data_IF_159154835361
#
_entry.id   IF_159154835361
#
_cell.length_a   1.000
_cell.length_b   1.000
_cell.length_c   1.000
_cell.angle_alpha   90.00
_cell.angle_beta   90.00
_cell.angle_gamma   90.00
#
_symmetry.space_group_name_H-M   'P 1'
#
loop_
_entity.id
_entity.type
_entity.pdbx_description
1 polymer ?
#
# COMPACT_ATOMS: atom_id res chain seq x y z
N UNK A 1 -18.64 9.38 -16.03
CA UNK A 1 -17.33 11.21 -16.08
C UNK A 1 -16.48 9.79 -16.43
N UNK A 2 -15.12 10.30 -16.95
CA UNK A 2 -14.02 9.30 -17.41
C UNK A 2 -13.34 9.47 -15.68
N UNK A 3 -13.07 8.25 -15.35
CA UNK A 3 -12.16 8.33 -14.45
C UNK A 3 -10.98 8.31 -14.78
N UNK A 4 -9.66 8.74 -13.97
CA UNK A 4 -9.90 9.20 -12.97
C UNK A 4 -10.37 10.69 -13.16
N UNK A 5 -11.14 11.11 -12.04
CA UNK A 5 -11.85 12.68 -12.37
C UNK A 5 -10.42 13.71 -12.39
N UNK A 6 -10.04 14.19 -13.61
CA UNK A 6 -9.47 15.01 -14.37
C UNK A 6 -8.90 16.20 -13.33
N UNK A 7 -9.84 17.05 -12.81
CA UNK A 7 -10.06 18.31 -11.73
C UNK A 7 -10.64 18.17 -10.85
N UNK A 8 -9.85 17.16 -9.54
CA UNK A 8 -10.55 17.68 -8.34
C UNK A 8 -10.73 19.01 -7.58
N UNK A 9 -11.47 19.51 -6.69
CA UNK A 9 -11.05 20.35 -6.18
C UNK A 9 -10.33 20.49 -5.22
N UNK A 10 -9.46 22.01 -5.34
CA UNK A 10 -8.10 22.06 -3.94
C UNK A 10 -8.64 21.59 -2.99
N UNK A 11 -8.00 20.49 -2.17
CA UNK A 11 -8.68 20.38 -0.70
C UNK A 11 -8.74 21.52 0.41
N UNK A 12 -7.97 22.44 0.06
CA UNK A 12 -8.42 23.52 0.74
C UNK A 12 -10.45 24.44 0.48
N UNK A 13 -10.30 24.02 -0.48
CA UNK A 13 -12.03 24.02 -0.98
C UNK A 13 -12.92 23.09 -0.17
N UNK A 14 -12.75 21.63 0.16
CA UNK A 14 -13.24 20.98 0.14
C UNK A 14 -12.66 19.87 1.88
N UNK A 15 -11.65 19.54 1.76
CA UNK A 15 -11.00 18.18 2.83
C UNK A 15 -10.86 19.31 3.88
N UNK A 16 -10.17 20.47 3.78
CA UNK A 16 -9.74 21.67 5.14
C UNK A 16 -10.74 22.33 6.05
N UNK A 17 -11.64 21.59 5.05
CA UNK A 17 -13.22 22.74 5.43
C UNK A 17 -13.62 21.81 7.25
N UNK A 18 -13.06 20.43 6.98
CA UNK A 18 -13.70 19.74 8.28
C UNK A 18 -12.46 19.22 8.54
N UNK A 19 -11.01 18.91 8.01
CA UNK A 19 -10.05 18.10 8.19
C UNK A 19 -9.03 19.56 8.18
N UNK A 20 -8.58 20.45 9.44
CA UNK A 20 -7.92 21.37 9.52
C UNK A 20 -6.51 21.09 9.76
N UNK A 21 -5.28 21.57 9.20
CA UNK A 21 -4.52 20.79 9.25
C UNK A 21 -3.22 21.33 10.41
N UNK A 22 -3.97 21.82 11.33
CA UNK A 22 -3.67 22.02 12.62
C UNK A 22 -3.37 20.97 13.40
N UNK A 23 -4.56 20.46 13.51
CA UNK A 23 -5.20 19.10 13.91
C UNK A 23 -4.54 17.71 13.34
N UNK A 24 -3.06 17.94 12.83
CA UNK A 24 -2.59 16.90 12.60
C UNK A 24 -1.15 16.36 13.59
N UNK A 25 -1.43 16.36 14.86
CA UNK A 25 -0.09 16.40 15.50
C UNK A 25 0.48 15.05 15.90
N UNK A 26 1.68 14.72 16.61
CA UNK A 26 1.88 13.53 17.17
C UNK A 26 2.21 12.19 16.53
N UNK A 27 2.32 11.23 17.17
CA UNK A 27 2.38 9.83 16.17
C UNK A 27 0.71 9.17 16.31
N UNK A 28 0.10 8.25 15.38
CA UNK A 28 -0.75 7.47 15.47
C UNK A 28 -0.19 6.41 15.83
N UNK A 29 -0.91 4.91 16.61
CA UNK A 29 -0.50 4.02 16.80
C UNK A 29 -1.16 3.20 15.77
N UNK A 30 -0.08 2.52 14.51
CA UNK A 30 -0.90 1.32 13.30
C UNK A 30 -0.71 -0.11 13.63
N UNK A 31 -2.25 -0.66 14.34
CA UNK A 31 -1.46 -2.38 13.94
C UNK A 31 -1.73 -2.72 13.14
N UNK A 32 -0.96 -3.43 12.35
CA UNK A 32 -1.18 -3.79 10.79
C UNK A 32 -1.13 -5.63 11.56
N UNK A 33 -2.24 -6.53 11.28
CA UNK A 33 -1.97 -7.81 11.03
C UNK A 33 -2.28 -8.24 9.89
N UNK A 34 -1.59 -9.75 9.41
CA UNK A 34 -1.58 -10.59 8.23
C UNK A 34 -1.30 -11.64 9.18
N UNK A 35 -2.11 -12.46 7.75
CA UNK A 35 -2.23 -14.11 7.56
C UNK A 35 -1.38 -14.70 6.74
N UNK A 36 -0.34 -15.54 7.20
CA UNK A 36 0.14 -16.34 6.41
C UNK A 36 -0.08 -17.39 5.07
N UNK A 37 0.49 -17.46 3.88
CA UNK A 37 -0.18 -18.30 3.17
C UNK A 37 -0.03 -19.73 3.12
N UNK A 38 0.95 -20.01 4.69
CA UNK A 38 1.23 -21.33 5.13
C UNK A 38 -0.08 -21.93 5.70
N UNK A 39 -0.21 -23.46 5.83
CA UNK A 39 -1.35 -24.11 6.14
C UNK A 39 -2.12 -23.54 7.61
N UNK A 40 -1.40 -23.39 8.39
CA UNK A 40 -1.85 -22.68 9.91
C UNK A 40 -2.55 -21.40 9.51
N UNK A 41 -2.23 -20.37 8.38
CA UNK A 41 -2.59 -19.03 8.22
C UNK A 41 -1.66 -18.42 9.29
N UNK A 42 -1.09 -18.89 9.87
CA UNK A 42 0.13 -18.28 10.57
C UNK A 42 -0.20 -16.81 10.74
N UNK A 43 -0.48 -16.03 11.61
CA UNK A 43 -0.48 -14.55 11.95
C UNK A 43 0.68 -13.85 12.44
N UNK A 44 1.00 -12.79 11.93
CA UNK A 44 1.79 -12.00 11.93
C UNK A 44 1.10 -10.14 12.47
N UNK A 45 1.85 -9.66 13.08
CA UNK A 45 1.50 -8.67 13.46
C UNK A 45 2.80 -7.71 13.77
N UNK A 46 2.38 -6.41 13.42
CA UNK A 46 3.56 -5.13 13.17
C UNK A 46 2.80 -3.96 13.79
N UNK A 47 3.39 -3.79 14.91
CA UNK A 47 2.92 -2.42 15.63
C UNK A 47 3.95 -1.22 15.35
N UNK A 48 3.45 -0.25 14.73
CA UNK A 48 4.51 1.16 14.45
C UNK A 48 3.41 2.25 14.71
N UNK A 49 4.39 3.46 15.29
CA UNK A 49 3.89 4.80 15.27
C UNK A 49 4.30 5.25 14.00
N UNK A 50 3.27 5.76 13.36
CA UNK A 50 2.76 6.12 12.48
C UNK A 50 3.24 7.94 12.63
N UNK A 51 4.08 8.75 12.34
CA UNK A 51 4.20 10.20 12.39
C UNK A 51 3.69 10.90 11.91
N UNK A 52 2.02 11.52 12.40
CA UNK A 52 1.43 12.32 11.28
C UNK A 52 1.56 13.48 10.91
N UNK A 53 1.99 13.94 12.51
CA UNK A 53 2.74 15.21 12.75
C UNK A 53 2.40 16.43 11.31
N UNK A 54 2.53 17.72 11.77
CA UNK A 54 2.46 18.56 10.54
C UNK A 54 3.13 20.09 11.12
N UNK A 55 3.02 20.07 12.23
CA UNK A 55 3.33 21.24 12.89
C UNK A 55 2.46 22.62 13.43
N UNK A 56 2.71 23.38 14.13
CA UNK A 56 1.50 24.39 14.14
C UNK A 56 2.56 25.63 14.64
N UNK A 57 2.24 26.85 13.75
CA UNK A 57 2.50 28.09 13.97
C UNK A 57 3.19 28.68 15.38
N UNK A 58 2.65 28.00 16.60
CA UNK A 58 3.07 28.14 18.03
C UNK A 58 4.07 27.03 18.54
N UNK A 59 4.22 25.94 18.06
CA UNK A 59 5.27 24.83 18.07
C UNK A 59 6.62 24.69 17.67
N UNK A 60 6.64 25.61 16.20
CA UNK A 60 7.85 25.18 15.56
C UNK A 60 8.00 23.90 14.67
N UNK A 61 8.87 23.26 14.53
CA UNK A 61 9.26 22.17 13.70
C UNK A 61 8.09 20.92 13.47
N UNK A 62 7.31 21.51 12.52
CA UNK A 62 6.58 20.43 11.76
C UNK A 62 7.91 19.26 11.41
N UNK A 63 7.24 17.93 11.49
CA UNK A 63 7.81 16.63 11.34
C UNK A 63 6.54 16.19 11.34
N UNK A 64 7.08 14.78 9.92
CA UNK A 64 5.81 13.40 10.00
C UNK A 64 5.12 13.89 8.72
N UNK A 65 4.29 12.60 8.38
CA UNK A 65 4.04 12.52 6.98
C UNK A 65 3.50 13.82 6.60
N UNK A 66 2.88 14.69 7.17
CA UNK A 66 1.84 15.85 6.66
C UNK A 66 2.54 17.53 7.04
N UNK A 67 4.13 16.86 6.86
CA UNK A 67 4.82 17.91 6.87
C UNK A 67 4.83 18.73 5.50
N UNK A 68 4.45 18.17 4.15
CA UNK A 68 4.10 18.69 2.93
C UNK A 68 2.97 19.97 3.03
N UNK A 69 2.14 19.37 4.09
CA UNK A 69 0.73 20.27 3.93
C UNK A 69 0.92 21.38 4.96
N UNK A 70 2.26 21.52 5.50
CA UNK A 70 2.56 22.85 6.30
C UNK A 70 2.32 23.95 5.85
N UNK A 71 1.73 25.23 6.29
CA UNK A 71 1.53 26.30 5.76
C UNK A 71 2.53 27.47 5.51
N UNK A 72 3.63 27.18 5.91
CA UNK A 72 4.94 27.53 6.07
C UNK A 72 6.12 26.68 4.99
N UNK A 73 5.80 25.33 3.66
CA UNK A 73 6.54 25.00 2.99
C UNK A 73 5.81 24.59 2.13
N UNK A 74 5.77 25.11 0.60
CA UNK A 74 5.16 24.50 -0.50
C UNK A 74 5.80 23.40 -1.25
N UNK A 75 5.25 22.16 -1.19
CA UNK A 75 5.97 21.11 -2.28
C UNK A 75 5.43 21.19 -3.61
N UNK A 76 5.69 21.43 -4.88
CA UNK A 76 5.37 21.45 -5.95
C UNK A 76 6.20 20.21 -6.51
N UNK A 77 5.47 19.14 -7.22
CA UNK A 77 6.07 18.32 -8.51
C UNK A 77 5.90 18.22 -9.78
N UNK A 78 6.31 17.39 -10.47
CA UNK A 78 6.12 16.96 -11.84
C UNK A 78 5.94 16.00 -12.47
N UNK A 79 4.55 15.39 -12.68
CA UNK A 79 4.66 13.84 -12.89
C UNK A 79 4.59 13.76 -14.57
N UNK A 80 5.59 12.17 -14.58
CA UNK A 80 5.60 11.95 -16.10
C UNK A 80 4.31 11.23 -16.63
N UNK A 81 3.46 10.99 -15.87
CA UNK A 81 2.08 9.89 -16.07
C UNK A 81 1.09 10.74 -15.60
N UNK A 82 0.12 10.21 -16.27
CA UNK A 82 -1.74 10.60 -15.82
C UNK A 82 -2.00 10.06 -14.44
N UNK A 83 -1.28 8.94 -13.89
CA UNK A 83 -1.66 8.75 -12.43
C UNK A 83 -1.23 8.72 -11.69
N UNK A 84 0.38 9.79 -11.99
CA UNK A 84 1.53 10.49 -11.06
C UNK A 84 1.64 9.62 -10.18
N UNK A 85 2.18 8.18 -11.18
CA UNK A 85 2.82 7.23 -10.11
C UNK A 85 4.77 7.50 -10.53
N UNK A 86 5.20 8.49 -11.32
CA UNK A 86 6.43 8.78 -12.28
C UNK A 86 6.36 10.27 -11.88
N UNK A 87 7.15 10.78 -10.87
CA UNK A 87 7.69 11.96 -10.40
C UNK A 87 8.73 12.68 -10.81
N UNK A 88 9.70 12.36 -11.38
CA UNK A 88 10.48 12.85 -12.02
C UNK A 88 11.70 14.14 -11.27
N UNK A 89 10.66 15.13 -10.55
CA UNK A 89 11.09 16.06 -9.74
C UNK A 89 10.34 16.94 -8.82
N UNK A 90 10.77 17.37 -7.86
CA UNK A 90 9.96 18.01 -6.83
C UNK A 90 10.83 19.00 -6.29
N UNK A 91 10.10 20.20 -6.53
CA UNK A 91 10.38 21.54 -5.42
C UNK A 91 9.53 21.64 -4.46
N UNK A 92 10.48 21.74 -3.73
CA UNK A 92 10.30 22.60 -2.16
C UNK A 92 10.82 24.42 -2.16
N UNK A 93 9.88 25.37 -1.07
CA UNK A 93 10.09 26.16 -0.88
C UNK A 93 9.61 26.15 0.49
N UNK A 94 10.64 26.81 1.49
CA UNK A 94 10.55 26.83 2.90
C UNK A 94 9.84 28.18 3.07
N UNK A 95 9.26 28.03 4.67
CA UNK A 95 9.40 30.21 5.26
C UNK A 95 9.76 31.26 4.66
N UNK A 96 11.32 30.53 4.79
CA UNK A 96 12.21 31.73 4.40
C UNK A 96 12.31 32.13 2.95
N UNK A 97 11.22 31.12 1.92
CA UNK A 97 11.58 31.43 0.55
C UNK A 97 12.64 31.06 0.19
N UNK A 98 13.52 30.05 0.67
CA UNK A 98 14.68 29.02 -0.12
C UNK A 98 14.20 28.21 -0.97
N UNK A 99 14.31 27.97 -2.04
CA UNK A 99 13.99 27.25 -2.95
C UNK A 99 14.90 25.79 -3.38
N UNK A 100 14.41 24.51 -2.84
CA UNK A 100 15.27 23.63 -3.33
C UNK A 100 14.79 22.63 -4.71
N UNK A 101 15.55 22.22 -5.06
CA UNK A 101 14.54 21.12 -6.66
C UNK A 101 15.37 20.13 -6.59
N UNK A 102 14.82 18.93 -6.41
CA UNK A 102 15.26 17.94 -6.44
C UNK A 102 14.87 16.87 -8.17
N UNK A 103 15.73 16.20 -8.22
CA UNK A 103 15.83 15.46 -9.69
C UNK A 103 16.27 13.85 -9.36
N UNK A 104 15.14 13.02 -10.09
CA UNK A 104 15.36 11.90 -10.25
C UNK A 104 16.76 11.52 -10.39
N UNK A 105 17.82 11.13 -10.10
CA UNK A 105 19.27 10.69 -11.09
C UNK A 105 18.73 9.26 -11.61
N UNK A 106 17.98 8.29 -11.52
CA UNK A 106 17.61 6.95 -12.06
C UNK A 106 16.39 7.31 -13.19
N UNK A 107 15.88 8.30 -13.26
CA UNK A 107 15.66 8.63 -14.98
C UNK A 107 15.80 10.09 -15.01
N UNK A 108 16.54 10.44 -15.95
CA UNK A 108 17.18 11.54 -16.11
C UNK A 108 16.29 12.37 -17.17
N UNK A 109 15.85 13.69 -17.06
CA UNK A 109 14.85 14.01 -17.99
C UNK A 109 15.85 14.72 -19.03
N UNK A 110 15.13 14.73 -20.38
CA UNK A 110 15.82 15.77 -21.91
C UNK A 110 15.12 17.22 -21.20
N UNK A 111 15.59 18.04 -21.92
CA UNK A 111 14.93 19.31 -21.75
C UNK A 111 13.23 19.26 -22.54
N UNK A 112 12.88 18.42 -23.18
CA UNK A 112 11.83 18.29 -23.98
C UNK A 112 10.91 17.20 -22.53
N UNK A 113 11.21 16.32 -22.18
CA UNK A 113 10.55 15.63 -21.29
C UNK A 113 9.80 16.48 -19.87
N UNK A 114 11.13 17.51 -19.40
CA UNK A 114 10.92 18.34 -18.82
C UNK A 114 9.80 19.39 -18.90
N UNK A 115 9.87 20.08 -20.45
CA UNK A 115 8.47 20.79 -20.85
C UNK A 115 7.00 20.28 -20.40
N UNK A 116 7.05 18.58 -20.92
CA UNK A 116 6.14 18.07 -20.54
C UNK A 116 5.58 17.48 -19.34
N UNK A 117 6.06 17.90 -18.46
CA UNK A 117 5.81 17.38 -17.12
C UNK A 117 4.32 18.23 -16.64
N UNK A 118 3.39 17.25 -16.12
CA UNK A 118 2.41 17.86 -15.53
C UNK A 118 2.83 18.33 -14.18
N UNK A 119 3.55 19.83 -13.98
CA UNK A 119 3.39 20.29 -12.49
C UNK A 119 2.08 20.56 -11.63
N UNK A 120 2.36 20.79 -10.80
CA UNK A 120 1.51 20.57 -9.39
C UNK A 120 2.02 20.60 -8.08
N UNK A 121 1.40 21.67 -7.61
CA UNK A 121 1.30 21.54 -5.83
C UNK A 121 0.75 20.74 -5.36
N UNK A 122 1.64 20.14 -4.44
CA UNK A 122 0.94 18.65 -4.00
C UNK A 122 -0.09 19.13 -2.63
N UNK A 123 -0.83 18.56 -2.63
CA UNK A 123 -2.29 18.11 -2.35
C UNK A 123 -2.91 17.44 -1.30
N UNK A 124 -3.47 17.55 -0.03
CA UNK A 124 -3.80 15.68 0.34
C UNK A 124 -4.29 14.84 -0.05
N UNK A 125 -4.96 15.24 -1.92
CA UNK A 125 -5.43 14.19 -2.26
C UNK A 125 -4.32 13.71 -3.49
N UNK A 126 -3.41 13.97 -3.12
CA UNK A 126 -2.07 13.54 -3.67
C UNK A 126 -1.46 12.31 -3.26
N UNK A 127 -1.79 12.05 -1.90
CA UNK A 127 -1.67 10.90 -1.08
C UNK A 127 -2.87 9.93 -0.87
N UNK A 128 -4.09 11.30 -0.11
CA UNK A 128 -5.51 10.55 0.09
C UNK A 128 -6.10 10.52 -1.44
N UNK A 129 -5.88 10.15 -2.43
CA UNK A 129 -6.41 9.83 -3.91
C UNK A 129 -7.93 9.14 -4.01
N UNK A 130 -7.91 8.41 -3.18
CA UNK A 130 -9.20 7.23 -2.61
C UNK A 130 -10.08 7.64 -1.79
N UNK A 131 -10.22 8.66 -1.59
CA UNK A 131 -11.24 9.38 -0.12
C UNK A 131 -12.88 8.48 0.04
N UNK A 132 -13.59 8.32 -1.14
CA UNK A 132 -14.60 7.48 -1.50
C UNK A 132 -14.34 5.88 -1.36
N UNK A 133 -13.81 5.02 -2.51
CA UNK A 133 -13.12 3.97 -2.40
C UNK A 133 -12.20 3.27 -2.62
N UNK A 134 -11.80 2.26 -1.93
CA UNK A 134 -10.69 1.66 -1.99
C UNK A 134 -10.96 0.62 -2.40
N UNK A 135 -10.47 0.30 -3.54
CA UNK A 135 -10.31 -1.28 -4.37
C UNK A 135 -9.09 -2.33 -3.84
N UNK A 136 -9.90 -2.87 -2.48
CA UNK A 136 -8.76 -3.85 -2.32
C UNK A 136 -8.10 -4.96 -2.65
N UNK A 137 -6.81 -5.08 -2.63
CA UNK A 137 -6.31 -5.86 -3.24
C UNK A 137 -6.55 -7.49 -2.33
N UNK A 138 -6.58 -8.88 -2.92
CA UNK A 138 -7.00 -9.86 -2.41
C UNK A 138 -6.48 -10.34 -0.97
N UNK A 139 -5.23 -10.09 -1.22
CA UNK A 139 -4.15 -10.25 0.36
C UNK A 139 -4.84 -9.25 1.59
N UNK A 140 -4.98 -8.46 0.95
CA UNK A 140 -5.57 -7.47 2.46
C UNK A 140 -7.25 -7.30 2.77
N UNK A 141 -7.79 -7.75 1.66
CA UNK A 141 -9.16 -7.86 1.68
C UNK A 141 -9.80 -9.31 2.76
N UNK A 142 -8.75 -10.07 2.27
CA UNK A 142 -8.84 -11.69 3.37
C UNK A 142 -7.94 -12.12 4.44
N UNK A 143 -7.41 -10.77 4.71
CA UNK A 143 -6.79 -10.54 5.84
C UNK A 143 -7.82 -9.91 6.70
N UNK A 144 -8.77 -8.92 6.17
CA UNK A 144 -9.75 -7.87 7.44
C UNK A 144 -11.09 -9.31 7.43
N UNK A 145 -10.97 -9.90 6.50
CA UNK A 145 -12.05 -11.15 7.21
C UNK A 145 -12.09 -12.54 7.95
N UNK A 146 -10.47 -12.58 7.78
CA UNK A 146 -9.87 -13.40 8.52
C UNK A 146 -9.49 -12.73 10.08
N UNK A 147 -9.21 -11.57 9.97
CA UNK A 147 -9.12 -10.74 11.26
C UNK A 147 -10.72 -10.19 12.20
N UNK A 148 -11.85 -10.47 11.07
CA UNK A 148 -12.93 -9.97 11.63
C UNK A 148 -13.52 -11.63 12.29
N UNK A 149 -12.82 -12.33 12.36
CA UNK A 149 -13.79 -13.77 12.63
C UNK A 149 -14.74 -14.10 11.39
N UNK A 150 -14.65 -13.49 10.43
CA UNK A 150 -15.94 -13.53 9.53
C UNK A 150 -15.50 -15.12 8.47
N UNK A 151 -13.98 -15.26 8.55
CA UNK A 151 -13.71 -16.64 8.04
C UNK A 151 -13.15 -17.80 8.83
N UNK A 152 -13.22 -18.41 9.16
CA UNK A 152 -12.46 -19.55 10.03
C UNK A 152 -11.19 -19.61 9.82
N UNK A 153 -10.39 -19.06 10.39
CA UNK A 153 -8.70 -19.20 10.27
C UNK A 153 -8.04 -20.53 10.26
N UNK A 154 -8.83 -21.24 11.07
CA UNK A 154 -8.06 -22.49 11.47
C UNK A 154 -8.41 -23.64 10.12
N UNK A 155 -8.94 -22.93 8.71
CA UNK A 155 -9.63 -23.73 7.94
C UNK A 155 -7.90 -24.03 7.32
N UNK A 156 -7.53 -24.81 6.88
CA UNK A 156 -5.95 -25.04 6.09
C UNK A 156 -5.81 -24.17 5.00
N UNK A 157 -4.51 -23.66 4.65
CA UNK A 157 -4.49 -22.77 3.70
C UNK A 157 -5.50 -22.09 3.25
N UNK A 158 -6.41 -21.87 4.15
CA UNK A 158 -7.77 -20.48 3.50
C UNK A 158 -7.61 -19.18 2.95
N UNK A 159 -6.18 -18.95 3.57
CA UNK A 159 -5.85 -17.10 2.94
C UNK A 159 -5.08 -17.70 1.44
N UNK A 160 -4.05 -18.32 1.25
CA UNK A 160 -3.44 -18.94 0.59
C UNK A 160 -4.63 -18.90 -0.77
N UNK A 161 -5.94 -20.42 -0.22
CA UNK A 161 -6.83 -20.32 -1.55
C UNK A 161 -7.66 -19.23 -1.58
N UNK A 162 -7.97 -18.81 -1.14
CA UNK A 162 -8.80 -17.08 -0.87
C UNK A 162 -8.31 -15.98 -2.20
N UNK A 163 -6.76 -16.15 -1.64
CA UNK A 163 -6.17 -15.14 -2.64
C UNK A 163 -5.96 -15.43 -3.82
N UNK A 164 -5.63 -16.71 -4.55
CA UNK A 164 -5.66 -17.38 -5.66
C UNK A 164 -6.90 -17.07 -6.37
N UNK A 165 -7.92 -17.30 -5.67
CA UNK A 165 -9.50 -17.60 -6.54
C UNK A 165 -9.79 -16.22 -6.88
N UNK A 166 -9.44 -15.37 -5.72
CA UNK A 166 -9.96 -13.93 -6.34
C UNK A 166 -8.92 -13.16 -7.31
N UNK A 167 -7.83 -14.17 -7.53
CA UNK A 167 -6.87 -13.06 -8.27
C UNK A 167 -6.74 -13.91 -9.57
N UNK A 168 -8.08 -14.76 -9.80
CA UNK A 168 -8.27 -15.40 -11.41
C UNK A 168 -8.99 -14.30 -12.30
N UNK A 169 -8.65 -14.70 -13.20
CA UNK A 169 -9.11 -13.76 -14.42
C UNK A 169 -10.48 -14.13 -14.91
N UNK A 170 -11.71 -13.80 -14.18
CA UNK A 170 -13.10 -14.10 -14.71
C UNK A 170 -13.31 -12.43 -15.80
N UNK A 171 -13.93 -12.93 -16.19
CA UNK A 171 -15.00 -12.13 -17.60
C UNK A 171 -16.53 -11.50 -17.09
N UNK A 172 -17.30 -12.02 -16.00
CA UNK A 172 -18.57 -11.76 -15.35
C UNK A 172 -18.43 -11.94 -13.74
N UNK A 173 -19.18 -11.06 -12.85
CA UNK A 173 -19.34 -11.50 -11.55
C UNK A 173 -19.60 -12.75 -11.39
N UNK A 174 -20.76 -13.54 -12.18
CA UNK A 174 -21.60 -14.81 -12.02
C UNK A 174 -20.51 -15.52 -11.86
N UNK A 175 -19.42 -15.66 -13.07
CA UNK A 175 -18.25 -17.07 -13.43
C UNK A 175 -17.25 -16.92 -12.10
N UNK A 176 -17.59 -15.41 -11.53
CA UNK A 176 -16.27 -15.18 -10.43
C UNK A 176 -17.42 -16.01 -9.12
N UNK A 177 -18.32 -15.88 -9.44
CA UNK A 177 -18.95 -16.40 -8.05
C UNK A 177 -18.85 -17.93 -8.29
N UNK A 178 -18.88 -18.56 -8.98
CA UNK A 178 -19.14 -19.93 -9.44
C UNK A 178 -17.69 -20.28 -9.51
N UNK A 179 -16.10 -19.99 -9.99
CA UNK A 179 -15.36 -19.87 -10.01
C UNK A 179 -14.70 -20.11 -8.65
N UNK A 180 -15.42 -19.36 -7.49
CA UNK A 180 -13.90 -18.88 -6.40
C UNK A 180 -15.19 -20.42 -5.91
N UNK A 181 -16.46 -20.66 -6.02
CA UNK A 181 -16.87 -21.62 -5.06
C UNK A 181 -16.20 -23.08 -5.33
N UNK A 182 -15.97 -23.41 -6.57
CA UNK A 182 -15.81 -24.55 -6.69
C UNK A 182 -14.50 -24.70 -7.23
N UNK A 183 -13.34 -23.65 -6.45
CA UNK A 183 -11.89 -23.70 -6.64
C UNK A 183 -11.37 -23.92 -4.81
N UNK A 184 -12.46 -23.45 -4.39
CA UNK A 184 -12.34 -23.19 -2.91
C UNK A 184 -12.75 -24.87 -2.27
N UNK A 185 -14.06 -25.61 -2.43
CA UNK A 185 -14.86 -26.64 -2.32
C UNK A 185 -13.84 -27.76 -2.82
N UNK A 186 -13.58 -27.75 -4.13
CA UNK A 186 -12.73 -28.77 -4.76
C UNK A 186 -11.52 -28.87 -3.73
N UNK A 187 -10.66 -28.01 -3.26
CA UNK A 187 -9.62 -27.78 -2.53
C UNK A 187 -10.12 -28.77 -1.60
N UNK A 188 -11.05 -28.45 -0.91
CA UNK A 188 -10.86 -28.91 0.88
C UNK A 188 -11.58 -30.77 0.47
N UNK A 189 -12.53 -30.63 -0.27
CA UNK A 189 -12.73 -32.02 -0.45
C UNK A 189 -11.76 -33.07 -1.21
N UNK A 190 -10.92 -32.48 -1.67
CA UNK A 190 -9.52 -33.57 -2.59
C UNK A 190 -8.34 -33.55 -1.45
N UNK A 191 -8.02 -32.03 -0.96
CA UNK A 191 -7.06 -32.10 -0.14
C UNK A 191 -7.05 -32.45 1.45
N UNK A 192 -8.17 -32.21 1.92
CA UNK A 192 -8.85 -32.40 3.14
C UNK A 192 -10.24 -32.64 3.69
N UNK A 193 -10.79 -33.93 3.29
CA UNK A 193 -11.97 -34.67 3.22
C UNK A 193 -12.58 -34.49 4.56
N UNK A 194 -11.59 -34.57 5.44
CA UNK A 194 -11.80 -35.29 7.01
C UNK A 194 -12.16 -33.47 7.22
N UNK A 195 -11.78 -32.75 7.11
CA UNK A 195 -12.40 -31.09 7.00
C UNK A 195 -13.28 -30.65 6.61
N UNK A 196 -13.51 -30.87 5.34
CA UNK A 196 -14.32 -30.95 4.39
C UNK A 196 -15.97 -31.68 5.15
N UNK A 197 -15.70 -32.49 5.85
CA UNK A 197 -16.71 -33.25 6.35
C UNK A 197 -17.32 -32.58 7.51
N UNK A 198 -16.17 -32.45 8.45
CA UNK A 198 -16.57 -31.76 9.88
C UNK A 198 -16.52 -30.45 9.73
N UNK A 199 -16.20 -29.79 8.80
CA UNK A 199 -16.21 -28.04 8.75
C UNK A 199 -17.14 -27.48 7.49
N UNK A 200 -17.63 -28.26 7.06
CA UNK A 200 -18.75 -27.81 6.17
C UNK A 200 -19.21 -26.82 5.70
N UNK A 201 -20.00 -26.29 7.33
CA UNK A 201 -20.39 -24.94 6.89
C UNK A 201 -19.76 -23.76 7.14
N UNK A 202 -18.50 -23.99 7.74
CA UNK A 202 -17.43 -23.02 7.70
C UNK A 202 -16.83 -22.84 6.39
N UNK A 203 -16.37 -23.95 5.51
CA UNK A 203 -15.93 -23.53 4.29
C UNK A 203 -17.14 -23.10 3.32
N UNK A 204 -18.60 -23.01 3.68
CA UNK A 204 -19.29 -22.66 3.02
C UNK A 204 -19.44 -20.85 2.89
N UNK A 205 -19.13 -20.61 4.57
CA UNK A 205 -18.94 -19.44 5.24
C UNK A 205 -17.96 -18.91 4.18
N UNK A 206 -17.04 -19.47 4.17
CA UNK A 206 -15.79 -18.78 3.85
C UNK A 206 -15.46 -18.31 2.03
N UNK A 207 -16.59 -19.57 1.43
CA UNK A 207 -16.84 -19.30 0.15
C UNK A 207 -17.68 -18.30 -0.09
N UNK A 208 -18.72 -17.51 0.60
CA UNK A 208 -19.64 -16.67 0.91
C UNK A 208 -18.92 -15.33 1.52
N UNK A 209 -17.84 -15.37 1.92
CA UNK A 209 -17.02 -13.81 2.22
C UNK A 209 -15.93 -14.19 0.97
N UNK A 210 -15.91 -14.96 0.45
CA UNK A 210 -14.88 -14.79 -0.48
C UNK A 210 -15.01 -14.16 -1.79
N UNK A 211 -16.81 -14.95 -2.27
CA UNK A 211 -17.27 -13.90 -3.17
C UNK A 211 -18.07 -12.58 -2.82
N UNK A 212 -18.10 -12.07 -1.62
CA UNK A 212 -18.41 -10.83 -0.68
C UNK A 212 -17.16 -10.03 -1.34
N UNK A 213 -15.76 -10.29 -1.19
CA UNK A 213 -14.65 -9.72 -1.18
C UNK A 213 -14.50 -9.52 -3.04
N UNK A 214 -14.61 -10.14 -3.22
CA UNK A 214 -14.99 -10.13 -5.22
C UNK A 214 -15.59 -9.22 -5.61
N UNK A 215 -17.25 -9.49 -5.50
CA UNK A 215 -18.28 -8.60 -5.66
C UNK A 215 -17.75 -7.05 -5.37
N UNK A 216 -16.95 -6.83 -4.24
CA UNK A 216 -17.08 -5.33 -3.58
C UNK A 216 -15.85 -4.55 -4.44
N UNK A 217 -14.83 -5.91 -5.00
CA UNK A 217 -13.43 -5.08 -5.26
C UNK A 217 -13.16 -4.72 -6.12
N UNK A 218 -14.08 -6.20 -7.26
CA UNK A 218 -13.58 -6.78 -8.70
C UNK A 218 -14.93 -5.95 -9.23
N UNK A 219 -14.14 -5.66 -10.70
CA UNK A 219 -15.49 -5.45 -11.34
C UNK A 219 -14.92 -5.60 -12.76
N UNK A 220 -15.13 -6.62 -13.26
CA UNK A 220 -14.34 -7.33 -14.47
C UNK A 220 -15.39 -6.72 -15.85
N UNK A 221 -16.86 -6.43 -15.97
CA UNK A 221 -17.35 -5.79 -17.29
C UNK A 221 -16.98 -4.39 -16.78
N UNK A 222 -16.58 -3.29 -16.01
CA UNK A 222 -15.94 -2.37 -15.81
C UNK A 222 -14.42 -1.92 -15.99
N UNK A 223 -13.41 -3.46 -16.20
CA UNK A 223 -12.07 -3.54 -15.96
C UNK A 223 -11.63 -2.48 -14.77
N UNK A 224 -12.26 -2.67 -14.01
CA UNK A 224 -11.58 -2.01 -13.00
C UNK A 224 -11.28 -3.26 -11.73
N UNK A 225 -10.56 -3.03 -11.13
CA UNK A 225 -9.70 -3.56 -9.41
C UNK A 225 -8.44 -2.60 -8.96
N UNK A 226 -8.40 -3.26 -8.50
CA UNK A 226 -7.30 -2.97 -7.73
C UNK A 226 -5.63 -2.33 -8.20
N UNK A 227 -5.57 -2.96 -9.42
CA UNK A 227 -4.53 -2.90 -10.24
C UNK A 227 -4.39 -1.70 -11.37
N UNK A 228 -6.21 -1.38 -11.46
CA UNK A 228 -6.29 -0.35 -12.23
C UNK A 228 -5.90 1.16 -11.54
N UNK A 229 -6.61 1.40 -10.23
CA UNK A 229 -6.25 2.50 -9.72
C UNK A 229 -5.49 2.70 -8.53
N UNK A 230 -4.26 3.24 -8.82
CA UNK A 230 -2.95 3.39 -7.83
C UNK A 230 -4.02 4.40 -6.28
N UNK A 231 -3.39 3.30 -4.95
CA UNK A 231 -3.68 3.84 -3.96
C UNK A 231 -2.47 4.49 -3.41
N UNK A 232 -2.27 5.98 -3.08
CA UNK A 232 -0.93 6.43 -2.63
C UNK A 232 -0.38 6.63 -1.10
N UNK A 233 -1.57 6.11 -0.33
CA UNK A 233 -1.54 5.83 1.01
C UNK A 233 -0.58 4.49 1.03
N UNK A 234 0.71 5.07 2.04
CA UNK A 234 1.76 4.17 2.37
C UNK A 234 2.44 3.59 1.14
N UNK A 235 2.86 2.40 1.20
CA UNK A 235 4.17 1.92 0.51
C UNK A 235 4.20 -0.17 0.01
N UNK A 236 2.82 -0.45 0.29
CA UNK A 236 2.68 -1.92 0.03
C UNK A 236 1.91 -2.36 -1.40
N UNK A 237 1.74 -1.64 -1.63
CA UNK A 237 1.06 -2.22 -3.05
C UNK A 237 1.26 -1.15 -4.03
N UNK A 238 1.72 0.14 -4.13
CA UNK A 238 1.82 0.98 -4.96
C UNK A 238 3.25 2.04 -3.98
N UNK A 239 3.56 2.36 -4.94
CA UNK A 239 4.86 3.28 -4.15
C UNK A 239 4.53 4.64 -3.48
N UNK A 240 3.55 4.98 -3.15
CA UNK A 240 3.09 5.96 -2.65
C UNK A 240 4.05 7.28 -2.16
N UNK A 241 4.66 6.81 -0.73
CA UNK A 241 5.27 8.43 -0.41
C UNK A 241 6.87 7.69 -1.04
N UNK A 242 7.09 6.82 -1.59
CA UNK A 242 8.50 6.06 -2.11
C UNK A 242 8.48 6.79 -3.71
N UNK A 243 7.42 7.17 -4.13
CA UNK A 243 7.60 8.29 -5.65
C UNK A 243 8.43 9.32 -5.64
N UNK A 244 8.46 9.57 -4.35
CA UNK A 244 9.78 10.72 -4.18
C UNK A 244 10.52 10.28 -2.88
N UNK A 245 10.49 9.51 -1.77
CA UNK A 245 11.21 9.23 -0.97
C UNK A 245 12.26 7.68 -1.52
N UNK A 246 12.54 7.76 -2.43
CA UNK A 246 13.09 6.39 -3.21
C UNK A 246 15.07 6.75 -2.82
N UNK A 247 15.58 7.55 -2.61
CA UNK A 247 17.13 8.00 -2.22
C UNK A 247 17.30 8.38 -3.70
N UNK A 248 17.18 8.37 -4.94
CA UNK A 248 16.90 8.96 -5.90
C UNK A 248 17.09 9.96 -6.20
N UNK A 249 16.19 10.89 -5.42
CA UNK A 249 15.73 12.41 -5.56
C UNK A 249 16.90 13.10 -4.84
N UNK A 250 18.03 13.95 -5.87
CA UNK A 250 19.00 14.72 -5.57
C UNK A 250 18.28 15.89 -5.53
N UNK A 251 19.22 17.04 -5.00
CA UNK A 251 19.34 18.66 -5.18
C UNK A 251 20.75 18.43 -6.16
N UNK A 252 20.88 20.43 -6.56
CA UNK A 252 21.92 20.43 -7.06
C UNK A 252 23.45 20.39 -6.12
N UNK A 253 22.88 20.59 -4.85
CA UNK A 253 23.64 20.81 -3.91
C UNK A 253 23.70 19.14 -2.75
N UNK A 254 23.38 18.32 -4.03
CA UNK A 254 23.70 16.96 -3.44
C UNK A 254 22.85 16.25 -2.42
N UNK A 255 21.97 17.13 -1.96
CA UNK A 255 20.84 16.29 -1.01
C UNK A 255 19.91 15.76 -1.09
N UNK A 256 19.81 14.60 -0.26
CA UNK A 256 18.88 13.37 -0.84
C UNK A 256 17.49 13.59 0.07
N UNK A 257 17.10 13.52 -0.66
CA UNK A 257 15.31 13.11 -0.04
C UNK A 257 15.32 11.83 0.50
N UNK A 258 15.25 12.08 1.71
CA UNK A 258 15.54 10.36 2.35
C UNK A 258 14.43 9.45 2.39
N UNK A 259 15.11 7.88 2.58
CA UNK A 259 14.13 6.89 2.59
C UNK A 259 13.51 6.02 3.65
N UNK A 260 14.45 6.49 4.73
CA UNK A 260 14.73 5.73 5.68
C UNK A 260 13.27 5.41 6.28
N UNK A 261 13.04 4.57 7.20
CA UNK A 261 11.90 3.89 7.76
C UNK A 261 11.56 4.89 9.01
N UNK A 262 12.29 5.55 9.68
CA UNK A 262 12.39 6.40 10.63
C UNK A 262 11.47 7.94 10.27
N UNK A 263 11.88 8.27 8.86
CA UNK A 263 11.04 9.19 8.68
C UNK A 263 9.60 9.73 8.86
N UNK A 264 8.90 8.32 8.62
CA UNK A 264 7.60 8.51 8.60
C UNK A 264 6.69 7.71 9.87
N UNK A 265 7.78 6.57 10.16
CA UNK A 265 6.96 5.92 11.33
C UNK A 265 8.41 5.01 11.83
N UNK A 266 7.93 4.50 13.33
CA UNK A 266 8.49 3.93 14.30
C UNK A 266 8.33 2.78 14.72
N UNK A 267 8.93 1.36 14.30
CA UNK A 267 8.51 0.32 14.57
C UNK A 267 8.79 -0.02 15.88
N UNK A 268 7.34 -0.71 16.64
CA UNK A 268 7.58 -0.66 18.27
C UNK A 268 7.39 -1.86 18.83
N UNK A 269 7.15 -3.02 17.57
CA UNK A 269 7.17 -4.50 17.69
C UNK A 269 6.41 -5.19 16.30
N UNK A 270 7.32 -6.45 16.53
CA UNK A 270 6.92 -6.84 15.50
C UNK A 270 6.71 -8.62 16.11
N UNK A 271 5.35 -9.22 16.30
CA UNK A 271 5.27 -10.52 16.74
C UNK A 271 4.35 -11.76 16.14
N UNK A 272 4.59 -12.69 16.22
CA UNK A 272 3.87 -14.01 15.42
C UNK A 272 2.67 -14.34 16.34
N UNK A 273 2.36 -13.71 17.52
CA UNK A 273 1.14 -14.12 17.73
C UNK A 273 -0.01 -12.77 18.17
N UNK A 274 -0.96 -12.90 18.31
CA UNK A 274 -1.90 -11.53 18.64
C UNK A 274 -1.69 -11.69 20.07
N UNK A 275 -0.84 -11.05 20.50
CA UNK A 275 -0.83 -10.49 21.77
C UNK A 275 -0.87 -9.13 22.53
N UNK A 276 -1.88 -9.30 23.34
CA UNK A 276 -2.23 -7.74 24.05
C UNK A 276 -0.44 -7.13 24.13
N UNK A 277 -0.70 -5.43 23.86
CA UNK A 277 0.66 -4.92 24.05
C UNK A 277 0.61 -4.79 25.48
N UNK A 278 1.62 -5.40 26.03
CA UNK A 278 2.12 -5.15 27.25
C UNK A 278 2.22 -4.42 27.97
N UNK A 279 3.65 -3.89 26.81
CA UNK A 279 5.15 -2.39 26.65
C UNK A 279 5.06 -2.10 25.55
N UNK A 280 5.47 -0.41 25.63
CA UNK A 280 5.93 -0.16 24.32
C UNK A 280 7.80 -0.37 24.26
N UNK A 281 7.88 -0.91 24.33
CA UNK A 281 9.45 -1.13 23.72
C UNK A 281 9.85 -0.46 22.50
N UNK A 282 11.14 -0.17 22.84
CA UNK A 282 12.71 0.27 22.04
C UNK A 282 11.83 0.48 20.62
N UNK A 283 12.57 1.03 19.79
CA UNK A 283 12.24 1.45 18.28
C UNK A 283 12.92 -0.07 17.75
N UNK A 284 12.06 -0.82 17.03
CA UNK A 284 12.86 -1.85 16.72
C UNK A 284 13.41 -1.64 15.10
N UNK A 285 13.99 -2.31 14.44
CA UNK A 285 14.52 -2.57 13.11
C UNK A 285 13.79 -3.16 12.48
N UNK A 286 13.27 -2.72 11.62
CA UNK A 286 11.83 -4.16 10.51
C UNK A 286 13.18 -4.85 10.40
N UNK A 287 12.12 -6.02 10.40
CA UNK A 287 12.65 -7.35 9.96
C UNK A 287 11.39 -8.08 8.89
N UNK A 288 12.22 -8.09 7.62
CA UNK A 288 11.81 -8.39 6.68
C UNK A 288 10.54 -10.03 6.74
N UNK A 289 9.57 -10.50 6.97
CA UNK A 289 9.04 -11.29 6.54
C UNK A 289 9.55 -12.76 6.26
N UNK A 290 10.32 -12.35 5.00
CA UNK A 290 11.16 -13.66 4.12
C UNK A 290 12.58 -13.35 4.77
N UNK A 291 13.24 -13.78 4.74
CA UNK A 291 15.20 -13.39 4.78
C UNK A 291 15.41 -13.31 3.26
N UNK A 292 16.01 -12.02 3.32
CA UNK A 292 16.05 -10.76 2.44
C UNK A 292 17.17 -11.02 2.12
N UNK A 293 18.08 -12.32 1.68
CA UNK A 293 19.70 -13.03 1.31
C UNK A 293 20.43 -12.18 0.04
N UNK A 294 21.49 -11.82 -0.08
CA UNK A 294 22.43 -11.76 -0.88
C UNK A 294 21.99 -10.17 -1.73
N UNK A 295 21.84 -10.04 -2.85
CA UNK A 295 21.34 -9.15 -3.47
C UNK A 295 20.19 -8.22 -2.75
N UNK A 296 19.09 -9.38 -2.65
CA UNK A 296 17.31 -8.84 -2.32
C UNK A 296 17.85 -8.06 -1.25
N UNK A 297 18.84 -7.96 0.13
CA UNK A 297 19.18 -7.54 1.35
C UNK A 297 19.25 -5.35 0.81
N UNK A 298 19.77 -5.76 -0.34
CA UNK A 298 19.95 -3.97 -0.87
C UNK A 298 19.12 -3.79 -2.56
N UNK A 299 18.30 -4.15 -3.00
CA UNK A 299 17.28 -3.72 -3.56
C UNK A 299 15.69 -2.94 -3.02
N UNK A 300 15.93 -2.11 -3.33
CA UNK A 300 14.45 -0.94 -3.10
C UNK A 300 13.39 -2.24 -2.82
N UNK A 301 12.76 -1.88 -1.40
CA UNK A 301 11.68 -2.68 -1.42
C UNK A 301 10.62 -1.89 -2.16
N UNK A 302 10.49 -1.10 -3.31
CA UNK A 302 9.62 -1.31 -4.25
C UNK A 302 9.65 -1.50 -5.37
N UNK A 303 10.81 -2.33 -5.43
CA UNK A 303 10.75 -3.41 -6.57
C UNK A 303 10.71 -5.31 -6.67
N UNK A 304 10.00 -4.88 -5.28
CA UNK A 304 9.26 -6.23 -4.87
C UNK A 304 7.94 -5.69 -4.20
N UNK A 305 7.61 -4.75 -3.84
CA UNK A 305 6.21 -4.01 -3.67
C UNK A 305 5.83 -3.02 -4.69
N UNK A 306 5.76 -3.21 -6.07
CA UNK A 306 5.03 -2.44 -6.91
C UNK A 306 4.29 -2.94 -7.68
N UNK A 307 3.51 -2.10 -8.06
CA UNK A 307 2.44 -2.43 -8.94
C UNK A 307 1.23 -3.15 -8.75
N UNK A 308 0.06 -3.31 -7.25
CA UNK A 308 -0.97 -3.81 -6.92
C UNK A 308 -0.08 -5.59 -7.12
N UNK A 309 0.93 -5.75 -7.75
CA UNK A 309 1.26 -7.35 -7.78
C UNK A 309 2.14 -7.26 -5.80
N UNK A 310 0.86 -8.34 -5.00
CA UNK A 310 1.16 -8.61 -3.77
C UNK A 310 2.39 -9.38 -3.95
N UNK A 311 3.14 -9.74 -2.99
CA UNK A 311 4.17 -10.47 -3.45
C UNK A 311 3.84 -11.90 -4.08
N UNK A 312 4.32 -11.40 -5.34
CA UNK A 312 3.78 -12.21 -6.11
C UNK A 312 5.02 -13.45 -6.19
N UNK A 313 5.31 -14.52 -5.69
CA UNK A 313 6.01 -15.36 -5.79
C UNK A 313 6.64 -15.41 -7.29
N UNK A 314 6.15 -14.56 -7.90
CA UNK A 314 6.81 -14.33 -9.35
C UNK A 314 8.41 -13.85 -9.51
N UNK A 315 9.30 -14.24 -9.15
CA UNK A 315 10.94 -14.03 -9.04
C UNK A 315 11.40 -14.04 -10.65
N UNK A 316 10.79 -14.45 -11.53
CA UNK A 316 10.26 -14.10 -13.12
C UNK A 316 11.03 -13.09 -12.97
N UNK A 317 10.47 -11.76 -12.96
CA UNK A 317 10.26 -10.56 -13.09
C UNK A 317 11.97 -10.46 -13.01
N UNK A 318 13.20 -10.84 -12.36
CA UNK A 318 14.26 -10.54 -12.10
C UNK A 318 14.93 -11.93 -12.14
N UNK A 319 14.35 -13.45 -12.40
CA UNK A 319 15.21 -14.43 -12.18
C UNK A 319 14.40 -15.04 -13.72
N UNK A 320 15.43 -14.69 -14.64
CA UNK A 320 15.53 -15.89 -16.26
C UNK A 320 15.47 -17.37 -15.55
N UNK A 321 14.23 -18.38 -15.94
CA UNK A 321 14.61 -19.14 -16.25
C UNK A 321 15.69 -19.95 -16.78
N UNK A 322 16.80 -20.61 -16.24
CA UNK A 322 17.62 -21.37 -17.37
C UNK A 322 16.78 -22.09 -18.76
N UNK A 323 17.24 -21.77 -19.38
CA UNK A 323 16.52 -22.03 -20.72
C UNK A 323 17.07 -23.77 -19.82
N UNK A 324 16.25 -24.76 -19.92
CA UNK A 324 16.57 -26.33 -19.74
C UNK A 324 16.53 -26.84 -21.08
#
# INVERSE_FOLDING_TARGET
MPTPVHSLRPAQQTCEQCHWPEKFFGAQLKVITRFGHDEKNSVRQIRSLLRTGGGSPTTGIAAGIHWHMNIGNEVWYGSSDPQRQKIPWVRIKNKQGRVTEYFDRSTPLTAEQSKKLQIRRMDCIDCHNRPSHIFRDPDSAVDLVLLAGLVDSSLPYIKREAVRALSQGYTTKDQAREGIATALDVFYLKQYSKIYESKRDAIKTAIGEVQKIYSTNIFPEMKVDWRTHPDNIGHTLYPGCFRCHDGNHVSGEGKVLRKDCQLCHTIIGQDTSVQKPTEVAAAEKFDHPWPLLGKHAQISCNLCHWRGRGLSNECITCHVRPAG
#
